data_IF_106343091140
#
_entry.id   IF_106343091140
#
_cell.length_a   1.000
_cell.length_b   1.000
_cell.length_c   1.000
_cell.angle_alpha   90.00
_cell.angle_beta   90.00
_cell.angle_gamma   90.00
#
_symmetry.space_group_name_H-M   'P 1'
#
loop_
_entity.id
_entity.type
_entity.pdbx_description
1 polymer ?
#
# COMPACT_ATOMS: atom_id res chain seq x y z
N UNK A 1 -66.65 16.72 6.80
CA UNK A 1 -65.59 15.76 6.87
C UNK A 1 -64.06 16.35 6.29
N UNK A 2 -63.93 17.22 6.17
CA UNK A 2 -62.64 17.50 5.21
C UNK A 2 -62.08 18.30 6.18
N UNK A 3 -61.97 18.68 7.25
CA UNK A 3 -60.57 19.43 8.27
C UNK A 3 -60.20 18.53 8.43
N UNK A 4 -60.47 16.91 8.98
CA UNK A 4 -59.32 16.06 9.47
C UNK A 4 -58.63 15.39 8.26
N UNK A 5 -58.70 15.42 6.95
CA UNK A 5 -58.03 14.99 5.85
C UNK A 5 -56.78 15.82 5.47
N UNK A 6 -56.78 17.35 5.39
CA UNK A 6 -56.28 18.20 5.36
C UNK A 6 -54.78 18.11 6.46
N UNK A 7 -54.75 18.02 7.71
CA UNK A 7 -54.22 17.79 8.69
C UNK A 7 -53.27 16.70 8.81
N UNK A 8 -53.71 15.54 8.35
CA UNK A 8 -53.26 14.41 7.96
C UNK A 8 -52.11 14.58 6.55
N UNK A 9 -52.49 14.91 5.54
CA UNK A 9 -51.77 15.31 4.29
C UNK A 9 -50.74 16.24 4.64
N UNK A 10 -50.31 17.46 5.38
CA UNK A 10 -49.71 18.53 5.54
C UNK A 10 -48.92 17.63 6.49
N UNK A 11 -49.26 16.86 7.76
CA UNK A 11 -48.20 16.47 7.88
C UNK A 11 -47.21 15.63 7.44
N UNK A 12 -47.63 14.53 6.55
CA UNK A 12 -47.09 13.64 5.49
C UNK A 12 -46.22 14.58 4.64
N UNK A 13 -46.63 15.29 4.64
CA UNK A 13 -45.91 16.18 3.32
C UNK A 13 -44.50 17.09 4.39
N UNK A 14 -44.62 17.55 5.70
CA UNK A 14 -43.25 17.90 6.63
C UNK A 14 -43.30 16.65 7.15
N UNK A 15 -43.57 15.42 7.19
CA UNK A 15 -42.41 14.16 6.97
C UNK A 15 -41.42 13.80 6.06
N UNK A 16 -42.37 14.22 4.88
CA UNK A 16 -41.63 13.38 3.34
C UNK A 16 -40.48 14.58 3.40
N UNK A 17 -40.42 15.72 3.78
CA UNK A 17 -39.67 16.98 3.62
C UNK A 17 -38.38 16.48 4.32
N UNK A 18 -38.85 16.29 5.51
CA UNK A 18 -37.94 15.75 6.60
C UNK A 18 -36.68 15.07 6.15
N UNK A 19 -37.32 13.40 5.51
CA UNK A 19 -36.83 12.34 5.44
C UNK A 19 -35.73 12.60 4.42
N UNK A 20 -35.84 13.52 3.44
CA UNK A 20 -34.55 13.95 2.18
C UNK A 20 -33.64 14.80 2.03
N UNK A 21 -33.48 14.77 3.92
CA UNK A 21 -32.36 15.91 4.50
C UNK A 21 -31.14 15.05 5.26
N UNK A 22 -31.42 13.51 4.75
CA UNK A 22 -30.35 12.58 5.39
C UNK A 22 -29.51 11.74 4.24
N UNK A 23 -29.11 12.77 3.59
CA UNK A 23 -27.56 12.62 2.52
C UNK A 23 -26.73 13.37 2.48
N UNK A 24 -26.32 14.39 3.12
CA UNK A 24 -25.39 15.14 3.51
C UNK A 24 -24.78 14.39 3.67
N UNK A 25 -23.82 14.52 2.41
CA UNK A 25 -22.38 14.18 2.15
C UNK A 25 -21.56 15.32 3.24
N UNK A 26 -21.44 15.20 4.68
CA UNK A 26 -20.69 15.61 4.86
C UNK A 26 -19.76 16.40 4.29
N UNK A 27 -19.06 17.65 4.03
CA UNK A 27 -17.99 17.91 3.78
C UNK A 27 -17.33 17.71 4.80
N UNK A 28 -16.12 17.29 4.71
CA UNK A 28 -14.89 16.44 5.87
C UNK A 28 -14.40 17.87 6.57
N UNK A 29 -14.10 17.79 7.67
CA UNK A 29 -13.72 19.14 8.56
C UNK A 29 -12.57 19.39 8.17
N UNK A 30 -12.49 20.54 8.00
CA UNK A 30 -11.53 21.61 7.19
C UNK A 30 -9.56 20.91 6.99
N UNK A 31 -9.57 19.84 7.67
CA UNK A 31 -8.01 19.48 8.07
C UNK A 31 -7.17 18.51 6.97
N UNK A 32 -8.30 17.93 6.20
CA UNK A 32 -7.44 16.65 5.20
C UNK A 32 -8.29 16.96 3.92
N UNK A 33 -8.06 16.94 2.83
CA UNK A 33 -8.75 16.86 1.83
C UNK A 33 -8.38 15.93 0.72
N UNK A 34 -6.69 16.36 0.35
CA UNK A 34 -6.00 15.64 -0.34
C UNK A 34 -5.08 14.22 0.34
N UNK A 35 -4.92 13.12 -0.45
CA UNK A 35 -4.02 11.98 0.20
C UNK A 35 -2.37 12.25 0.77
N UNK A 36 -1.97 13.48 -0.07
CA UNK A 36 -1.10 13.76 0.89
C UNK A 36 -0.73 14.42 2.43
N UNK A 37 -2.15 14.84 2.99
CA UNK A 37 -2.73 15.38 3.97
C UNK A 37 -2.78 13.58 5.31
N UNK A 38 -2.60 12.82 4.47
CA UNK A 38 -2.73 11.71 5.03
C UNK A 38 -1.25 11.00 5.31
N UNK A 39 0.04 11.17 4.59
CA UNK A 39 0.85 11.01 4.99
C UNK A 39 1.70 10.94 6.55
N UNK A 40 2.23 9.97 6.32
CA UNK A 40 2.85 9.90 7.85
C UNK A 40 3.83 10.57 8.30
N UNK A 41 3.65 11.48 8.82
CA UNK A 41 5.24 12.37 10.02
C UNK A 41 4.91 12.14 11.45
N UNK A 42 5.55 12.11 12.33
CA UNK A 42 6.27 12.16 13.56
C UNK A 42 5.00 13.21 14.49
N UNK A 43 4.63 14.25 13.80
CA UNK A 43 3.88 15.00 14.31
C UNK A 43 2.00 14.97 14.16
N UNK A 44 2.33 14.41 13.14
CA UNK A 44 0.47 13.72 12.75
C UNK A 44 -0.49 13.09 13.39
N UNK A 45 -0.90 13.76 14.01
CA UNK A 45 -2.10 12.90 14.86
C UNK A 45 -3.17 11.85 14.33
N UNK A 46 -3.11 11.91 13.42
CA UNK A 46 -4.34 11.25 12.54
C UNK A 46 -3.18 9.66 12.13
N UNK A 47 -3.99 8.45 12.17
CA UNK A 47 -3.89 7.43 11.50
C UNK A 47 -3.84 7.51 9.86
N UNK A 48 -2.19 7.56 9.71
CA UNK A 48 -2.20 7.40 8.25
C UNK A 48 -2.51 6.23 7.27
N UNK A 49 -3.80 5.61 7.10
CA UNK A 49 -4.55 4.87 6.34
C UNK A 49 -5.66 5.95 5.44
N UNK A 50 -5.76 5.25 3.84
CA UNK A 50 -6.73 5.35 3.22
C UNK A 50 -7.05 3.82 2.95
N UNK A 51 -8.61 4.31 2.68
CA UNK A 51 -9.32 2.80 1.77
C UNK A 51 -9.34 3.02 0.37
N UNK A 52 -9.08 1.33 -0.40
CA UNK A 52 -8.95 1.27 -1.70
C UNK A 52 -9.64 0.53 -2.35
N UNK A 53 -10.21 1.01 -3.28
CA UNK A 53 -11.26 -0.61 -3.55
C UNK A 53 -10.41 -1.14 -3.87
N UNK A 54 -11.08 -2.49 -3.98
CA UNK A 54 -10.34 -3.77 -4.46
C UNK A 54 -11.85 -4.60 -4.80
N UNK A 55 -11.21 -6.07 -5.32
CA UNK A 55 -12.69 -6.71 -5.70
C UNK A 55 -13.14 -7.60 -4.96
N UNK A 56 -12.93 -7.30 -3.60
CA UNK A 56 -13.44 -7.72 -2.23
C UNK A 56 -13.83 -6.86 -1.63
N UNK A 57 -14.07 -5.47 -1.86
CA UNK A 57 -13.95 -4.41 -0.86
C UNK A 57 -13.24 -3.11 -1.04
N UNK A 58 -13.26 -2.47 0.19
CA UNK A 58 -12.31 -1.20 0.79
C UNK A 58 -11.29 -2.26 1.47
N UNK A 59 -10.14 -2.31 1.03
CA UNK A 59 -8.72 -2.58 1.89
C UNK A 59 -8.28 -1.27 2.30
N UNK A 60 -7.80 -1.36 3.30
CA UNK A 60 -6.66 -0.22 4.20
C UNK A 60 -5.42 -0.14 3.75
N UNK A 61 -4.78 0.66 3.33
CA UNK A 61 -3.62 1.26 2.60
C UNK A 61 -2.89 2.18 3.73
N UNK A 62 -1.60 2.13 4.02
CA UNK A 62 -0.93 2.94 4.63
C UNK A 62 -0.23 3.87 3.73
N UNK A 63 -0.48 5.57 3.89
CA UNK A 63 0.32 6.40 3.45
C UNK A 63 1.50 7.00 3.79
N UNK A 64 2.49 6.75 3.37
CA UNK A 64 3.76 6.24 3.97
C UNK A 64 4.79 7.52 4.03
N UNK A 65 4.34 8.39 2.68
CA UNK A 65 5.22 9.71 2.32
C UNK A 65 4.72 10.31 1.47
N UNK A 66 4.57 11.55 0.99
CA UNK A 66 4.24 12.39 0.39
C UNK A 66 5.43 12.80 -0.78
N UNK A 67 6.51 11.98 -0.31
CA UNK A 67 7.53 13.01 -1.15
C UNK A 67 8.31 11.52 -1.61
N UNK A 68 7.94 10.76 -2.80
CA UNK A 68 8.76 9.61 -2.84
C UNK A 68 9.31 9.94 -4.71
N UNK A 69 9.82 10.71 -4.75
CA UNK A 69 10.24 11.21 -6.17
C UNK A 69 9.18 11.90 -6.69
N UNK A 70 8.95 12.85 -5.74
CA UNK A 70 7.81 13.62 -6.11
C UNK A 70 6.38 13.43 -6.22
N UNK A 71 6.06 12.17 -5.21
CA UNK A 71 4.52 11.26 -5.45
C UNK A 71 4.52 10.92 -3.88
N UNK A 72 2.93 10.31 -4.01
CA UNK A 72 2.84 10.30 -2.56
C UNK A 72 2.40 8.74 -2.61
N UNK A 73 3.38 7.50 -1.96
CA UNK A 73 3.37 6.54 -1.58
C UNK A 73 2.59 5.78 -0.76
N UNK A 74 2.00 4.88 -1.36
CA UNK A 74 0.54 3.69 -0.81
C UNK A 74 1.63 1.86 -0.26
N UNK A 75 1.17 2.30 0.68
CA UNK A 75 1.65 -0.02 0.79
C UNK A 75 0.00 -0.42 1.25
N UNK A 76 -0.12 -1.26 0.95
CA UNK A 76 -1.33 -2.00 1.29
C UNK A 76 -1.09 -2.56 2.74
N UNK A 77 -1.85 -2.32 4.02
CA UNK A 77 -1.87 -2.70 5.59
C UNK A 77 -1.46 -4.19 5.58
N UNK A 78 -2.35 -5.20 4.85
CA UNK A 78 -2.64 -6.63 5.18
C UNK A 78 -1.82 -6.94 4.13
N UNK A 79 -1.12 -8.16 3.98
CA UNK A 79 -0.69 -9.33 3.17
C UNK A 79 -2.11 -9.38 1.94
N UNK A 80 -1.54 -9.83 0.80
CA UNK A 80 -2.80 -10.47 -0.17
C UNK A 80 -2.88 -11.89 0.83
N UNK A 81 -4.32 -11.90 0.21
CA UNK A 81 -4.48 -13.78 0.56
C UNK A 81 -3.93 -15.14 0.26
N UNK A 82 -2.76 -14.60 -0.57
CA UNK A 82 -2.50 -15.74 -1.15
C UNK A 82 -0.96 -15.27 -1.12
N UNK A 83 -0.02 -16.37 -0.50
CA UNK A 83 1.54 -16.36 -0.98
C UNK A 83 2.05 -16.52 -2.16
N UNK A 84 2.68 -16.42 -2.62
CA UNK A 84 3.69 -16.65 -3.63
C UNK A 84 4.92 -16.42 -3.75
N UNK A 85 5.69 -17.13 -4.17
CA UNK A 85 7.09 -17.07 -4.20
C UNK A 85 7.76 -15.44 -5.55
N UNK A 86 8.96 -15.78 -5.25
CA UNK A 86 9.58 -14.52 -5.69
C UNK A 86 9.37 -14.89 -7.25
N UNK A 87 10.46 -15.86 -7.39
CA UNK A 87 11.14 -17.02 -8.43
C UNK A 87 11.05 -18.46 -8.38
N UNK A 88 11.20 -19.11 -9.24
CA UNK A 88 11.74 -20.59 -9.07
C UNK A 88 13.31 -21.06 -8.67
N UNK A 89 13.84 -19.68 -9.15
CA UNK A 89 15.05 -19.73 -8.64
C UNK A 89 15.74 -18.29 -8.23
N UNK A 90 15.91 -17.45 -9.36
CA UNK A 90 16.89 -16.33 -9.26
C UNK A 90 16.29 -15.23 -8.29
N UNK A 91 17.19 -14.69 -7.45
CA UNK A 91 16.69 -13.52 -6.62
C UNK A 91 16.46 -12.17 -7.59
N UNK A 92 17.18 -11.95 -8.54
CA UNK A 92 16.21 -11.41 -9.22
C UNK A 92 15.25 -10.91 -9.40
N UNK A 93 15.06 -8.96 -9.33
CA UNK A 93 13.28 -8.76 -8.86
C UNK A 93 12.97 -8.61 -10.61
N UNK A 94 13.26 -7.97 -11.09
CA UNK A 94 13.00 -7.30 -12.71
C UNK A 94 12.34 -8.35 -13.23
N UNK A 95 11.00 -8.40 -14.03
CA UNK A 95 10.05 -9.56 -14.50
C UNK A 95 10.72 -11.25 -14.13
N UNK A 96 10.37 -10.97 -12.77
CA UNK A 96 10.34 -12.14 -11.98
C UNK A 96 8.77 -12.67 -11.53
N UNK A 97 8.36 -13.65 -11.33
CA UNK A 97 7.12 -14.35 -11.14
C UNK A 97 6.46 -13.39 -10.13
N UNK A 98 7.17 -12.73 -9.23
CA UNK A 98 6.17 -12.06 -8.76
C UNK A 98 5.92 -10.26 -8.93
N UNK A 99 7.29 -10.16 -9.50
CA UNK A 99 7.11 -8.57 -10.34
C UNK A 99 5.94 -8.76 -11.09
N UNK A 100 6.06 -10.03 -12.18
CA UNK A 100 4.98 -10.12 -13.10
C UNK A 100 3.60 -10.05 -13.01
N UNK A 101 3.62 -10.85 -11.51
CA UNK A 101 1.98 -11.10 -10.79
C UNK A 101 1.61 -9.79 -10.22
N UNK A 102 2.54 -8.61 -9.21
CA UNK A 102 1.62 -6.98 -9.40
C UNK A 102 1.75 -6.23 -10.54
N UNK A 103 2.50 -6.34 -11.52
CA UNK A 103 1.93 -5.68 -12.62
C UNK A 103 1.24 -6.08 -13.36
N UNK A 104 0.84 -7.15 -13.28
CA UNK A 104 -0.35 -7.92 -14.39
C UNK A 104 -1.57 -8.35 -13.30
N UNK A 105 -1.47 -9.82 -13.14
CA UNK A 105 -2.69 -9.83 -12.62
C UNK A 105 -3.31 -9.11 -11.19
N UNK A 106 -3.04 -8.80 -10.12
CA UNK A 106 -2.72 -7.88 -9.47
C UNK A 106 -3.77 -6.86 -9.96
N UNK A 107 -2.52 -5.96 -10.83
CA UNK A 107 -2.65 -4.97 -11.43
C UNK A 107 -4.28 -4.78 -11.83
N UNK A 108 -4.41 -5.61 -12.74
CA UNK A 108 -5.27 -5.44 -13.79
C UNK A 108 -6.51 -6.26 -12.54
N UNK A 109 -6.55 -6.29 -12.30
CA UNK A 109 -7.58 -7.62 -11.00
C UNK A 109 -8.13 -5.81 -10.04
N UNK A 110 -7.63 -4.59 -9.77
CA UNK A 110 -7.81 -3.59 -9.58
C UNK A 110 -9.11 -2.95 -10.46
N UNK A 111 -10.60 -1.94 -9.40
CA UNK A 111 -11.11 -1.55 -10.46
C UNK A 111 -10.53 -0.78 -11.13
N UNK A 112 -10.94 -0.24 -12.24
CA UNK A 112 -10.06 0.68 -12.99
C UNK A 112 -10.39 1.89 -12.45
N UNK A 113 -10.97 2.93 -11.47
CA UNK A 113 -10.96 4.29 -11.13
C UNK A 113 -9.54 3.82 -10.43
N UNK A 114 -9.58 2.96 -9.14
CA UNK A 114 -7.91 2.57 -8.85
C UNK A 114 -6.91 2.64 -9.66
N UNK A 115 -6.98 1.73 -10.61
CA UNK A 115 -6.16 1.90 -12.03
C UNK A 115 -5.83 2.96 -12.45
N UNK A 116 -6.18 4.02 -12.36
CA UNK A 116 -6.52 5.37 -13.49
C UNK A 116 -5.22 6.27 -12.57
N UNK A 117 -5.53 5.93 -10.80
CA UNK A 117 -4.79 6.86 -10.11
C UNK A 117 -3.20 6.85 -9.91
N UNK A 118 -3.20 5.20 -10.30
CA UNK A 118 -1.78 4.82 -9.98
C UNK A 118 -0.61 5.30 -10.80
N UNK A 119 -0.06 5.86 -10.25
CA UNK A 119 1.57 6.31 -11.46
C UNK A 119 2.71 5.15 -11.84
N UNK A 120 3.06 5.38 -12.93
CA UNK A 120 4.59 4.78 -12.75
C UNK A 120 5.44 5.48 -11.96
N UNK A 121 6.14 4.43 -11.41
CA UNK A 121 7.40 4.83 -10.00
C UNK A 121 8.86 4.44 -10.55
N UNK A 122 9.73 5.32 -10.41
CA UNK A 122 10.74 4.37 -10.90
C UNK A 122 11.16 4.08 -9.25
N UNK A 123 12.32 2.81 -9.11
CA UNK A 123 12.61 2.29 -8.34
C UNK A 123 14.08 1.56 -8.45
N UNK A 124 14.37 1.64 -7.59
CA UNK A 124 16.03 0.76 -7.67
C UNK A 124 15.51 -0.55 -7.60
N UNK A 125 16.25 -1.08 -7.92
CA UNK A 125 16.33 -2.95 -7.71
C UNK A 125 18.35 -2.96 -7.63
N UNK A 126 18.66 -4.05 -7.23
CA UNK A 126 20.25 -4.63 -7.64
C UNK A 126 20.24 -5.10 -8.54
N UNK A 127 21.23 -4.98 -9.35
CA UNK A 127 21.72 -5.30 -10.37
C UNK A 127 21.86 -6.78 -10.48
N UNK A 128 21.11 -7.05 -11.93
CA UNK A 128 21.76 -8.80 -12.04
C UNK A 128 22.96 -9.00 -11.88
N UNK A 129 23.66 -8.73 -12.10
CA UNK A 129 24.97 -8.60 -11.86
C UNK A 129 25.80 -8.84 -10.50
N UNK A 130 25.06 -8.44 -9.55
CA UNK A 130 25.65 -8.24 -8.66
C UNK A 130 25.43 -9.32 -7.94
N UNK A 131 24.47 -10.61 -8.38
CA UNK A 131 24.33 -11.78 -7.80
C UNK A 131 25.38 -12.60 -7.77
N UNK A 132 25.46 -12.98 -6.51
CA UNK A 132 26.74 -14.13 -6.07
C UNK A 132 28.09 -13.08 -6.19
N UNK A 133 27.79 -11.91 -6.00
CA UNK A 133 29.58 -11.05 -6.39
C UNK A 133 29.68 -10.36 -4.99
N UNK A 134 28.68 -10.01 -4.47
CA UNK A 134 28.95 -9.44 -2.81
C UNK A 134 29.07 -7.81 -4.00
N UNK A 135 27.85 -7.43 -4.07
CA UNK A 135 28.11 -5.84 -4.73
C UNK A 135 26.74 -5.24 -4.32
N UNK A 136 26.98 -3.98 -4.41
CA UNK A 136 25.26 -2.90 -3.89
C UNK A 136 25.40 -2.26 -5.07
N UNK A 137 25.30 -2.37 -6.36
CA UNK A 137 25.21 -1.85 -7.44
C UNK A 137 23.58 -1.61 -7.94
N UNK A 138 23.06 -0.79 -8.13
CA UNK A 138 21.63 -0.83 -8.53
C UNK A 138 21.07 -0.34 -9.80
N UNK A 139 20.36 -0.82 -10.28
CA UNK A 139 19.46 0.11 -11.31
C UNK A 139 18.29 0.43 -11.63
N UNK A 140 17.54 1.29 -12.54
CA UNK A 140 16.64 1.63 -11.93
C UNK A 140 15.55 0.98 -12.86
N UNK A 141 14.17 0.73 -12.61
CA UNK A 141 12.99 0.15 -13.29
C UNK A 141 12.17 1.10 -13.32
N UNK A 142 11.75 0.68 -13.50
CA UNK A 142 9.43 1.64 -13.74
C UNK A 142 8.79 0.24 -13.69
N UNK A 143 7.83 0.99 -12.79
CA UNK A 143 6.61 -0.34 -12.64
C UNK A 143 5.74 1.19 -11.34
N UNK A 144 4.42 0.82 -11.90
CA UNK A 144 2.98 0.63 -11.29
C UNK A 144 2.86 0.35 -9.94
N UNK A 145 3.07 -0.97 -9.99
CA UNK A 145 3.32 -1.64 -8.55
C UNK A 145 4.28 -2.52 -7.89
N UNK A 146 5.00 -2.66 -6.85
CA UNK A 146 6.01 -2.75 -6.93
C UNK A 146 5.90 -3.32 -5.18
N UNK A 147 7.09 -4.37 -4.18
CA UNK A 147 6.99 -4.01 -3.47
C UNK A 147 8.44 -3.78 -2.61
N UNK A 148 8.55 -2.89 -1.44
CA UNK A 148 9.40 -2.15 -0.40
C UNK A 148 10.65 -2.96 -0.81
N UNK A 149 11.65 -2.09 -0.21
CA UNK A 149 13.00 -2.53 -0.83
C UNK A 149 13.68 -2.82 1.21
N UNK A 150 14.46 -3.24 1.35
CA UNK A 150 15.22 -3.73 2.50
C UNK A 150 15.66 -2.04 3.10
N UNK A 151 16.61 -1.06 2.17
CA UNK A 151 16.29 -0.13 2.84
C UNK A 151 15.24 1.12 2.91
N UNK A 152 14.34 1.05 2.16
CA UNK A 152 12.87 1.33 2.87
C UNK A 152 12.42 1.38 4.03
N UNK A 153 12.94 -0.19 4.39
CA UNK A 153 12.48 -0.48 5.92
C UNK A 153 13.63 0.09 6.72
N UNK A 154 14.37 1.12 6.60
CA UNK A 154 15.40 1.51 7.29
C UNK A 154 16.20 0.68 8.08
N UNK A 155 16.61 -0.60 7.11
CA UNK A 155 17.76 -1.49 7.63
C UNK A 155 18.62 -1.07 7.64
N UNK A 156 19.94 -1.63 8.42
CA UNK A 156 21.20 -0.63 8.21
C UNK A 156 21.92 -1.50 7.03
N UNK A 157 22.32 -1.36 6.52
CA UNK A 157 22.98 -1.75 5.05
C UNK A 157 24.14 -3.00 6.15
N UNK A 158 24.41 -4.17 5.22
CA UNK A 158 24.55 -5.30 5.70
C UNK A 158 25.81 -5.38 4.32
N UNK A 159 26.13 -4.85 3.97
CA UNK A 159 27.03 -5.55 2.49
C UNK A 159 26.88 -6.57 1.61
N UNK A 160 25.64 -6.96 2.07
CA UNK A 160 24.94 -7.68 0.84
C UNK A 160 23.70 -7.07 0.11
N UNK A 161 23.53 -6.25 0.63
CA UNK A 161 22.16 -5.46 -0.56
C UNK A 161 22.43 -4.27 -1.18
N UNK A 162 21.77 -4.14 -2.42
CA UNK A 162 21.79 -2.77 -2.89
C UNK A 162 21.22 -1.58 -2.24
N UNK A 163 21.62 -0.65 -2.74
CA UNK A 163 20.78 0.70 -2.26
C UNK A 163 19.60 1.13 -2.78
N UNK A 164 18.74 0.63 -1.89
CA UNK A 164 17.30 0.45 -3.05
C UNK A 164 16.13 1.57 -2.51
N UNK A 165 17.12 2.81 -3.05
CA UNK A 165 15.49 4.32 -2.53
C UNK A 165 15.95 4.62 -1.40
N UNK A 166 15.39 5.50 -0.16
CA UNK A 166 16.10 5.93 0.65
C UNK A 166 14.72 5.59 2.16
N UNK A 167 15.44 5.06 2.67
CA UNK A 167 14.45 4.82 4.28
C UNK A 167 13.47 5.43 4.43
N UNK A 168 12.44 5.09 4.61
CA UNK A 168 11.32 5.72 4.69
C UNK A 168 10.81 5.74 6.64
N UNK A 169 10.20 7.21 6.84
CA UNK A 169 10.54 7.55 8.55
C UNK A 169 9.19 6.75 9.00
N UNK A 170 8.27 6.18 8.25
CA UNK A 170 7.20 5.53 8.81
C UNK A 170 7.98 3.60 9.46
N UNK A 171 9.02 3.30 8.99
CA UNK A 171 9.80 2.39 9.55
C UNK A 171 10.80 2.60 10.44
N UNK A 172 10.91 3.62 11.09
CA UNK A 172 11.85 3.95 12.08
C UNK A 172 11.59 3.13 13.41
N UNK A 173 9.93 2.99 13.61
CA UNK A 173 9.70 2.17 14.61
C UNK A 173 9.71 0.43 13.97
N UNK A 174 10.34 -0.49 14.92
CA UNK A 174 10.82 -1.83 13.71
C UNK A 174 9.00 -2.36 13.83
N UNK A 175 7.50 -1.58 15.23
CA UNK A 175 6.23 -2.33 14.77
C UNK A 175 5.67 -2.26 14.26
N UNK A 176 5.98 -1.11 13.47
CA UNK A 176 5.84 -0.67 12.24
C UNK A 176 6.09 -1.71 10.60
N UNK A 177 6.64 -2.32 10.97
CA UNK A 177 6.96 -3.57 9.86
C UNK A 177 6.19 -4.69 9.95
N UNK A 178 5.50 -4.85 10.95
CA UNK A 178 4.24 -5.87 11.24
C UNK A 178 3.59 -5.97 10.00
N UNK A 179 3.45 -6.74 9.49
CA UNK A 179 2.00 -7.09 8.91
C UNK A 179 1.43 -8.26 9.24
N UNK A 180 0.07 -8.63 9.04
CA UNK A 180 -1.26 -9.24 9.11
C UNK A 180 -1.85 -9.73 8.29
N UNK A 181 -2.60 -10.89 8.10
CA UNK A 181 -3.73 -11.71 7.53
C UNK A 181 -4.77 -10.57 7.50
N UNK A 182 -5.61 -10.71 5.82
CA UNK A 182 -7.07 -10.04 6.75
C UNK A 182 -7.62 -10.77 7.20
N UNK A 183 -8.08 -9.86 8.85
CA UNK A 183 -8.40 -9.53 9.94
C UNK A 183 -7.66 -9.31 11.03
N UNK A 184 -6.45 -9.75 10.93
CA UNK A 184 -5.47 -8.55 11.88
C UNK A 184 -5.16 -9.63 12.74
N UNK A 185 -5.10 -11.20 13.00
CA UNK A 185 -5.46 -12.05 14.09
C UNK A 185 -3.86 -12.70 14.21
N UNK A 186 -2.92 -12.69 13.26
CA UNK A 186 -1.45 -13.14 13.35
C UNK A 186 -0.92 -11.97 12.36
N UNK A 187 0.74 -12.33 13.29
CA UNK A 187 1.50 -11.54 12.19
C UNK A 187 2.24 -12.45 11.24
N UNK A 188 2.89 -12.18 10.07
CA UNK A 188 2.72 -12.93 9.37
C UNK A 188 3.99 -12.10 8.14
N UNK A 189 5.13 -13.49 7.72
CA UNK A 189 6.18 -12.84 6.89
C UNK A 189 5.42 -12.52 5.70
N UNK A 190 6.58 -11.39 5.07
CA UNK A 190 6.13 -10.70 4.13
C UNK A 190 7.75 -10.36 3.13
N UNK A 191 7.33 -10.49 1.29
CA UNK A 191 8.56 -10.75 0.61
C UNK A 191 8.79 -9.02 0.68
N UNK A 192 10.18 -8.70 0.28
CA UNK A 192 10.99 -7.29 0.16
C UNK A 192 11.44 -7.55 -1.49
N UNK A 193 11.77 -6.48 -2.18
CA UNK A 193 12.18 -6.46 -3.78
C UNK A 193 13.53 -6.66 -3.80
N UNK A 194 14.43 -6.69 -2.58
CA UNK A 194 15.91 -6.42 -2.23
C UNK A 194 16.13 -8.20 -2.81
N UNK A 195 16.77 -8.43 -3.22
CA UNK A 195 18.07 -9.52 -3.47
C UNK A 195 18.91 -9.55 -2.09
N UNK A 196 19.55 -10.82 -1.85
CA UNK A 196 20.70 -10.47 -1.20
C UNK A 196 21.88 -11.27 -2.32
N UNK A 197 22.90 -10.61 -2.23
CA UNK A 197 24.09 -10.19 -3.32
C UNK A 197 24.78 -11.40 -3.39
N UNK A 198 24.67 -12.15 -2.03
CA UNK A 198 25.75 -13.38 -1.50
C UNK A 198 25.38 -14.54 -2.32
N UNK A 199 23.96 -14.72 -2.89
CA UNK A 199 23.18 -15.84 -3.47
C UNK A 199 22.40 -15.85 -4.36
N UNK A 200 22.59 -16.19 -5.75
CA UNK A 200 21.35 -16.71 -6.91
C UNK A 200 20.56 -16.21 -6.21
N UNK A 201 19.97 -16.99 -5.12
CA UNK A 201 18.57 -17.24 -5.23
C UNK A 201 18.09 -16.94 -3.85
N UNK A 202 19.05 -15.84 -2.72
CA UNK A 202 18.30 -15.25 -1.59
C UNK A 202 17.52 -13.78 -2.12
N UNK A 203 16.12 -13.70 -1.24
CA UNK A 203 15.46 -12.35 -1.85
C UNK A 203 15.75 -11.90 0.22
N UNK A 204 15.58 -11.12 0.91
CA UNK A 204 15.09 -10.29 1.37
C UNK A 204 13.42 -10.11 2.15
N UNK A 205 13.06 -10.98 3.26
CA UNK A 205 11.69 -10.67 4.16
C UNK A 205 12.03 -10.34 5.18
N UNK A 206 10.85 -9.77 5.67
CA UNK A 206 10.36 -9.48 6.74
C UNK A 206 9.55 -10.45 7.56
N UNK A 207 9.99 -11.40 8.84
CA UNK A 207 9.57 -12.07 9.33
C UNK A 207 8.78 -11.59 10.57
N UNK A 208 7.48 -12.81 10.90
CA UNK A 208 6.32 -12.25 11.93
C UNK A 208 6.69 -11.10 12.85
N UNK A 209 7.88 -11.34 13.72
CA UNK A 209 8.43 -10.04 14.85
C UNK A 209 8.96 -8.53 13.94
N UNK A 210 8.69 -8.62 12.50
CA UNK A 210 9.34 -7.68 12.09
C UNK A 210 11.05 -7.54 11.89
N UNK A 211 11.40 -8.59 12.24
CA UNK A 211 12.89 -9.01 12.03
C UNK A 211 13.09 -9.21 10.39
N UNK A 212 14.37 -8.76 9.84
CA UNK A 212 14.33 -8.96 8.62
C UNK A 212 15.87 -10.42 8.24
N UNK A 213 15.26 -11.30 7.68
CA UNK A 213 16.15 -12.34 7.03
C UNK A 213 15.92 -12.80 5.29
N UNK A 214 16.92 -13.22 4.64
CA UNK A 214 16.78 -13.70 3.94
C UNK A 214 16.60 -15.22 3.62
N UNK A 215 15.44 -15.67 2.04
CA UNK A 215 15.47 -16.81 1.78
C UNK A 215 15.09 -17.04 0.49
N UNK A 216 15.07 -18.33 -0.02
CA UNK A 216 15.04 -18.56 -1.20
C UNK A 216 14.07 -18.27 -2.23
N UNK A 217 13.98 -17.47 -3.21
CA UNK A 217 13.11 -17.30 -4.03
C UNK A 217 12.17 -17.77 -4.19
N UNK A 218 12.62 -19.31 -4.52
CA UNK A 218 11.52 -20.13 -4.50
C UNK A 218 10.03 -20.76 -3.32
N UNK A 219 10.46 -19.94 -2.05
CA UNK A 219 9.79 -20.20 -0.75
C UNK A 219 7.95 -19.13 -0.95
N UNK A 220 7.61 -19.51 -0.23
CA UNK A 220 5.95 -19.05 -0.35
C UNK A 220 5.86 -18.21 0.81
N UNK A 221 5.71 -17.01 0.14
CA UNK A 221 5.62 -16.00 1.74
C UNK A 221 4.55 -14.53 1.11
N UNK A 222 4.31 -13.87 2.27
CA UNK A 222 3.57 -12.93 2.20
C UNK A 222 3.87 -11.66 1.10
N UNK A 223 2.52 -10.58 0.29
CA UNK A 223 2.75 -9.76 -0.12
C UNK A 223 2.22 -8.80 -0.11
N UNK A 224 3.24 -7.38 -0.40
CA UNK A 224 2.33 -6.36 -0.07
C UNK A 224 2.25 -5.23 -1.32
N UNK A 225 1.74 -5.09 -1.95
CA UNK A 225 1.81 -4.54 -2.92
C UNK A 225 2.20 -2.67 -2.27
N UNK A 226 2.90 -2.23 -3.15
CA UNK A 226 2.83 -0.40 -2.96
C UNK A 226 2.80 -0.10 -4.35
N UNK A 227 2.20 1.64 -3.87
CA UNK A 227 2.22 2.05 -5.22
C UNK A 227 2.24 3.53 -5.10
N UNK A 228 2.22 3.96 -6.24
CA UNK A 228 2.32 6.15 -5.94
C UNK A 228 1.22 6.28 -6.52
N UNK A 229 0.40 7.62 -6.43
CA UNK A 229 -0.38 8.29 -6.57
C UNK A 229 0.19 9.54 -6.75
N UNK A 230 -1.02 10.34 -7.24
CA UNK A 230 -0.99 11.77 -7.35
C UNK A 230 -1.09 12.16 -5.71
N UNK A 231 0.03 13.47 -5.56
CA UNK A 231 -0.57 13.80 -3.88
C UNK A 231 -1.61 14.76 -3.71
N UNK A 232 -1.89 15.22 -5.11
CA UNK A 232 -2.93 15.94 -4.84
C UNK A 232 -4.81 15.13 -5.30
N UNK A 233 -4.13 13.86 -5.23
CA UNK A 233 -5.73 13.24 -5.28
C UNK A 233 -6.63 13.62 -4.12
N UNK A 234 -8.00 14.06 -4.47
CA UNK A 234 -8.88 14.22 -4.00
C UNK A 234 -9.33 13.16 -2.59
N UNK A 235 -9.69 13.22 -1.21
CA UNK A 235 -9.65 12.25 -0.61
C UNK A 235 -11.02 12.14 -0.16
N UNK A 236 -12.14 11.22 0.50
CA UNK A 236 -13.46 11.31 0.75
C UNK A 236 -13.77 10.52 2.34
N UNK A 237 -14.58 11.60 2.56
CA UNK A 237 -15.11 10.43 4.52
C UNK A 237 -16.04 9.90 4.28
N UNK A 238 -15.88 8.88 4.56
CA UNK A 238 -17.51 8.05 4.10
C UNK A 238 -17.27 6.58 5.81
N UNK A 239 -18.29 7.04 6.45
CA UNK A 239 -18.51 5.87 7.99
C UNK A 239 -17.34 6.47 8.69
N UNK A 240 -16.88 7.42 8.50
CA UNK A 240 -15.55 7.70 9.39
C UNK A 240 -14.35 7.36 8.99
N UNK A 241 -14.33 6.69 8.05
CA UNK A 241 -12.82 6.32 7.00
C UNK A 241 -12.76 6.85 5.58
N UNK A 242 -11.20 7.37 5.41
CA UNK A 242 -10.71 8.09 4.25
C UNK A 242 -11.07 7.42 3.04
N UNK A 243 -11.37 7.62 1.99
CA UNK A 243 -11.40 6.43 0.93
C UNK A 243 -10.66 7.66 -0.07
N UNK A 244 -9.92 6.58 -1.24
CA UNK A 244 -9.57 7.05 -2.38
C UNK A 244 -10.56 6.62 -3.25
N UNK A 245 -11.14 7.84 -4.55
CA UNK A 245 -11.92 7.54 -5.12
C UNK A 245 -11.34 7.91 -6.46
#
# INVERSE_FOLDING_TARGET
>A
MFRKTYKVVVLAIVLGVLLNACSKRQAVTEEYNTISDLAYSEKCKIEPIIYIEEKAGFVPYIVLTNDYNGKTLLLRKEILPENRRVSDYSAYYEESEIDNYLMGEFFDNLPIQTRCLIQDSEIEILDERCLNQIDDSVITIVRKVFLLSFTELGYKKNGHVGVEGVPLLYFKDNKNRFATTNNGKFTVSWWLRSADSTYDSCVYAVGPEGEIGSTNAYDMNGIRPAFCVDGKQEIYKEEGRYILK
#
